data_IF_721746613164
#
_entry.id   IF_721746613164
#
_cell.length_a   1.000
_cell.length_b   1.000
_cell.length_c   1.000
_cell.angle_alpha   90.00
_cell.angle_beta   90.00
_cell.angle_gamma   90.00
#
_symmetry.space_group_name_H-M   'P 1'
#
loop_
_entity.id
_entity.type
_entity.pdbx_description
1 polymer ?
#
# COMPACT_ATOMS: atom_id res chain seq x y z
N UNK A 1 -39.25 -39.14 48.34
CA UNK A 1 -39.41 -37.52 47.83
C UNK A 1 -38.18 -37.29 46.72
N UNK A 2 -38.39 -37.14 45.45
CA UNK A 2 -39.81 -37.66 44.66
C UNK A 2 -40.65 -36.17 44.14
N UNK A 3 -40.96 -36.19 42.70
CA UNK A 3 -40.64 -36.46 41.39
C UNK A 3 -39.72 -35.37 40.95
N UNK A 4 -39.28 -35.36 39.78
CA UNK A 4 -38.68 -36.55 38.73
C UNK A 4 -39.48 -36.64 37.36
N UNK A 5 -39.37 -35.82 35.96
CA UNK A 5 -40.03 -36.35 35.31
C UNK A 5 -38.74 -36.00 34.00
N UNK A 6 -38.24 -37.02 32.80
CA UNK A 6 -38.22 -37.76 31.77
C UNK A 6 -38.90 -37.36 30.38
N UNK A 7 -38.00 -37.59 30.00
CA UNK A 7 -37.95 -37.91 28.24
C UNK A 7 -38.74 -39.41 28.34
N UNK A 8 -39.07 -39.53 27.00
CA UNK A 8 -38.88 -40.28 26.00
C UNK A 8 -38.25 -40.17 24.42
N UNK A 9 -37.47 -41.01 23.64
CA UNK A 9 -37.08 -40.69 22.05
C UNK A 9 -38.22 -41.89 21.46
N UNK A 10 -38.28 -41.62 20.36
CA UNK A 10 -38.52 -42.76 19.32
C UNK A 10 -38.42 -42.26 18.02
N UNK A 11 -37.66 -42.95 17.41
CA UNK A 11 -37.76 -42.89 15.85
C UNK A 11 -38.39 -43.25 14.92
N UNK A 12 -38.51 -42.92 13.45
CA UNK A 12 -38.67 -43.57 12.47
C UNK A 12 -37.89 -42.99 11.23
N UNK A 13 -37.73 -43.67 10.40
CA UNK A 13 -37.56 -42.94 8.60
C UNK A 13 -38.57 -43.36 7.67
N UNK A 14 -38.18 -42.18 7.01
CA UNK A 14 -38.90 -42.27 5.82
C UNK A 14 -38.04 -41.21 4.40
N UNK A 15 -38.19 -41.86 3.51
CA UNK A 15 -37.66 -41.69 2.09
C UNK A 15 -37.90 -39.90 1.67
N UNK A 16 -36.89 -39.21 1.10
CA UNK A 16 -37.05 -38.43 0.18
C UNK A 16 -37.68 -38.79 -1.08
N UNK A 17 -38.73 -37.06 -1.44
CA UNK A 17 -39.32 -37.23 -2.91
C UNK A 17 -38.24 -36.53 -3.67
N UNK A 18 -38.14 -36.48 -4.58
CA UNK A 18 -37.13 -35.63 -5.82
C UNK A 18 -38.46 -34.54 -6.56
N UNK A 19 -37.72 -33.65 -7.13
CA UNK A 19 -37.72 -32.85 -8.01
C UNK A 19 -38.94 -32.20 -8.50
N UNK A 20 -37.97 -30.59 -8.79
CA UNK A 20 -39.10 -30.05 -10.50
C UNK A 20 -39.68 -28.51 -9.74
N UNK A 21 -38.92 -27.10 -9.66
CA UNK A 21 -39.85 -25.94 -9.76
C UNK A 21 -39.01 -24.88 -10.59
N UNK A 22 -39.57 -25.34 -11.63
CA UNK A 22 -38.96 -23.93 -12.75
C UNK A 22 -40.02 -22.85 -12.40
N UNK A 23 -39.81 -21.55 -12.75
CA UNK A 23 -39.62 -20.30 -12.49
C UNK A 23 -40.20 -20.00 -13.89
N UNK A 24 -41.57 -19.61 -14.18
CA UNK A 24 -41.81 -18.69 -15.24
C UNK A 24 -42.29 -17.84 -14.93
N UNK A 25 -41.96 -16.69 -15.39
CA UNK A 25 -42.35 -15.34 -15.31
C UNK A 25 -43.73 -15.11 -16.24
N UNK A 26 -44.86 -14.42 -15.44
CA UNK A 26 -45.96 -14.24 -15.92
C UNK A 26 -45.90 -12.90 -15.96
N UNK A 27 -45.84 -12.04 -17.33
CA UNK A 27 -46.11 -10.79 -17.65
C UNK A 27 -48.10 -10.10 -17.66
N UNK A 28 -48.49 -9.97 -16.71
CA UNK A 28 -49.98 -8.89 -17.18
C UNK A 28 -49.74 -7.50 -17.46
N UNK A 29 -50.10 -7.02 -18.35
CA UNK A 29 -50.09 -5.73 -18.87
C UNK A 29 -51.84 -5.12 -18.35
N UNK A 30 -51.81 -4.43 -17.57
CA UNK A 30 -53.23 -3.15 -17.39
C UNK A 30 -53.01 -2.11 -17.74
N UNK A 31 -54.11 -1.37 -18.62
CA UNK A 31 -54.21 -0.29 -19.00
C UNK A 31 -54.62 0.87 -18.13
N UNK A 32 -54.54 2.39 -18.43
CA UNK A 32 -54.67 3.17 -17.30
C UNK A 32 -56.28 3.68 -16.78
N UNK A 33 -56.63 4.51 -16.18
CA UNK A 33 -57.53 5.43 -15.89
C UNK A 33 -56.55 6.07 -15.18
N UNK A 34 -56.99 8.08 -15.45
CA UNK A 34 -56.40 8.91 -14.86
C UNK A 34 -56.74 9.49 -13.82
N UNK A 35 -55.89 10.51 -13.19
CA UNK A 35 -56.34 11.73 -12.08
C UNK A 35 -55.23 12.51 -11.64
N UNK A 36 -55.74 13.56 -11.54
CA UNK A 36 -54.50 14.55 -11.62
C UNK A 36 -54.32 14.71 -10.34
N UNK A 37 -52.99 14.83 -9.78
CA UNK A 37 -52.64 15.81 -8.54
C UNK A 37 -50.80 15.99 -9.39
N UNK A 38 -50.46 17.97 -8.60
CA UNK A 38 -49.68 18.12 -8.88
C UNK A 38 -48.53 18.26 -8.29
N UNK A 39 -47.23 17.99 -8.52
CA UNK A 39 -46.06 17.91 -7.73
C UNK A 39 -44.73 18.61 -8.71
N UNK A 40 -44.79 20.12 -8.35
CA UNK A 40 -43.88 21.21 -8.32
C UNK A 40 -42.61 20.58 -8.49
N UNK A 41 -41.52 20.31 -9.63
CA UNK A 41 -40.16 20.56 -9.48
C UNK A 41 -39.64 21.88 -10.25
N UNK A 42 -38.75 22.55 -9.41
CA UNK A 42 -38.57 23.83 -9.69
C UNK A 42 -36.86 23.38 -10.43
N UNK A 43 -37.06 23.24 -11.87
CA UNK A 43 -35.60 23.36 -12.84
C UNK A 43 -35.10 24.86 -12.71
N UNK A 44 -34.12 25.12 -12.98
CA UNK A 44 -33.52 26.48 -12.89
C UNK A 44 -32.06 26.52 -13.56
N UNK A 45 -31.74 26.74 -14.66
CA UNK A 45 -30.42 27.07 -15.26
C UNK A 45 -29.92 26.32 -16.68
N UNK A 46 -30.35 27.33 -17.60
CA UNK A 46 -29.55 27.04 -18.90
C UNK A 46 -27.94 27.43 -18.64
N UNK A 47 -27.49 27.28 -19.81
CA UNK A 47 -27.07 26.20 -21.09
C UNK A 47 -25.65 26.34 -21.16
N UNK A 48 -25.33 24.97 -22.86
CA UNK A 48 -24.79 25.27 -23.40
C UNK A 48 -24.71 24.76 -24.91
N UNK A 49 -24.17 25.14 -26.00
CA UNK A 49 -24.90 25.48 -27.16
C UNK A 49 -23.80 24.11 -28.15
N UNK A 50 -24.56 23.24 -28.97
CA UNK A 50 -24.20 22.71 -30.20
C UNK A 50 -24.63 23.50 -31.27
N UNK A 51 -23.78 23.11 -32.15
CA UNK A 51 -24.00 23.53 -33.63
C UNK A 51 -23.94 22.49 -34.87
N UNK A 52 -25.07 22.82 -36.08
CA UNK A 52 -24.87 21.59 -37.05
C UNK A 52 -26.45 20.65 -37.06
N UNK A 53 -27.15 20.57 -37.62
CA UNK A 53 -27.69 21.44 -38.38
C UNK A 53 -27.88 20.20 -39.60
N UNK A 54 -29.45 18.94 -40.05
CA UNK A 54 -29.37 19.07 -41.04
C UNK A 54 -31.27 18.73 -41.12
N UNK A 55 -31.95 18.91 -42.16
CA UNK A 55 -33.29 19.54 -41.89
C UNK A 55 -33.96 17.93 -42.40
N UNK A 56 -35.54 17.79 -42.43
CA UNK A 56 -35.77 16.26 -42.27
C UNK A 56 -36.35 16.11 -44.20
N UNK A 57 -35.98 14.77 -44.37
CA UNK A 57 -37.13 14.75 -45.71
C UNK A 57 -38.07 13.79 -45.53
N UNK A 58 -39.57 14.66 -46.49
CA UNK A 58 -40.49 14.19 -46.27
C UNK A 58 -41.12 12.86 -46.86
N UNK A 59 -41.84 12.08 -46.25
CA UNK A 59 -42.55 10.81 -46.47
C UNK A 59 -43.33 11.09 -48.07
N UNK A 60 -42.65 10.26 -49.17
CA UNK A 60 -43.99 9.82 -50.19
C UNK A 60 -44.28 8.06 -50.24
N UNK A 61 -45.07 7.75 -50.99
CA UNK A 61 -46.25 6.81 -50.70
C UNK A 61 -46.25 5.90 -52.06
N UNK A 62 -46.12 4.20 -51.73
CA UNK A 62 -46.43 3.22 -52.72
C UNK A 62 -45.71 3.05 -54.08
N UNK A 63 -45.74 1.95 -54.52
CA UNK A 63 -46.62 1.07 -54.33
C UNK A 63 -46.35 -0.70 -54.39
N UNK A 64 -47.40 -1.52 -54.53
CA UNK A 64 -47.64 -3.34 -53.83
C UNK A 64 -46.40 -3.92 -54.47
N UNK A 65 -45.60 -4.92 -53.69
CA UNK A 65 -45.19 -6.27 -54.72
C UNK A 65 -45.69 -7.47 -53.39
N UNK A 66 -45.77 -8.34 -53.83
CA UNK A 66 -45.58 -9.85 -53.54
C UNK A 66 -44.52 -10.04 -52.37
N UNK A 67 -45.64 -11.28 -51.78
CA UNK A 67 -44.45 -12.13 -50.38
C UNK A 67 -43.66 -13.13 -50.97
N UNK A 68 -42.47 -13.52 -50.51
CA UNK A 68 -41.87 -14.76 -49.87
C UNK A 68 -41.34 -14.60 -49.16
N UNK A 69 -41.30 -16.01 -48.13
CA UNK A 69 -40.57 -16.20 -46.89
C UNK A 69 -38.97 -16.98 -47.35
N UNK A 70 -38.21 -16.75 -46.33
CA UNK A 70 -37.21 -17.46 -46.45
C UNK A 70 -36.62 -17.12 -44.93
N UNK A 71 -36.59 -18.10 -43.96
CA UNK A 71 -35.58 -17.85 -42.94
C UNK A 71 -33.93 -17.38 -43.29
N UNK A 72 -33.61 -16.72 -42.85
CA UNK A 72 -32.19 -16.09 -43.07
C UNK A 72 -31.19 -16.22 -41.52
N UNK A 73 -30.30 -17.13 -41.18
CA UNK A 73 -29.63 -17.34 -39.74
C UNK A 73 -28.91 -16.17 -39.66
N UNK A 74 -29.10 -14.60 -39.00
CA UNK A 74 -27.87 -13.92 -39.04
C UNK A 74 -26.78 -14.05 -37.92
N UNK A 75 -25.52 -14.00 -38.83
CA UNK A 75 -24.22 -14.18 -37.82
C UNK A 75 -24.51 -12.55 -37.59
N UNK A 76 -24.21 -11.81 -36.08
CA UNK A 76 -23.73 -10.56 -36.22
C UNK A 76 -22.51 -10.48 -35.82
N UNK A 77 -21.75 -9.65 -36.99
CA UNK A 77 -19.92 -9.26 -37.18
C UNK A 77 -19.64 -8.53 -35.39
N UNK A 78 -19.01 -8.88 -34.84
CA UNK A 78 -18.48 -8.27 -33.96
C UNK A 78 -17.71 -6.74 -34.66
N UNK A 79 -18.00 -5.96 -34.47
CA UNK A 79 -17.53 -4.68 -34.68
C UNK A 79 -16.31 -4.27 -34.26
N UNK A 80 -15.04 -4.12 -34.21
CA UNK A 80 -14.28 -3.69 -33.32
C UNK A 80 -14.30 -2.10 -33.50
N UNK A 81 -14.72 -1.66 -31.88
CA UNK A 81 -14.39 -0.56 -31.24
C UNK A 81 -13.05 0.11 -30.47
N UNK A 82 -12.64 0.76 -31.69
CA UNK A 82 -10.60 1.54 -30.94
C UNK A 82 -10.60 1.98 -29.89
N UNK A 83 -9.75 1.90 -29.25
CA UNK A 83 -9.35 2.81 -27.86
C UNK A 83 -9.29 3.60 -28.33
N UNK A 84 -9.65 4.47 -27.56
CA UNK A 84 -9.50 6.09 -27.25
C UNK A 84 -10.41 6.61 -25.65
N UNK A 85 -9.27 5.99 -24.73
CA UNK A 85 -9.25 6.10 -23.16
C UNK A 85 -8.68 7.14 -23.22
N UNK A 86 -8.71 8.26 -23.49
CA UNK A 86 -7.90 9.73 -22.99
C UNK A 86 -8.52 10.36 -22.30
N UNK A 87 -7.61 9.63 -21.21
CA UNK A 87 -7.85 10.31 -19.20
C UNK A 87 -6.36 9.49 -18.66
N UNK A 88 -5.69 8.81 -19.14
CA UNK A 88 -4.84 8.11 -18.77
C UNK A 88 -3.38 9.09 -18.47
N UNK A 89 -3.10 10.38 -18.01
CA UNK A 89 -2.14 10.83 -18.13
C UNK A 89 -1.83 12.55 -16.85
N UNK A 90 -2.78 12.35 -15.91
CA UNK A 90 -2.69 13.25 -15.06
C UNK A 90 -2.05 12.71 -13.28
N UNK A 91 -3.19 11.53 -13.12
CA UNK A 91 -2.93 11.14 -11.69
C UNK A 91 -1.78 10.13 -11.78
N UNK A 92 -1.05 9.83 -12.98
CA UNK A 92 0.56 8.29 -13.16
C UNK A 92 1.30 9.14 -12.55
N UNK A 93 1.56 10.30 -12.96
CA UNK A 93 2.73 11.58 -13.05
C UNK A 93 3.25 11.19 -11.60
N UNK A 94 2.09 11.26 -10.81
CA UNK A 94 1.90 11.59 -9.08
C UNK A 94 3.50 10.55 -8.44
N UNK A 95 4.04 10.10 -8.99
CA UNK A 95 4.88 9.21 -8.44
C UNK A 95 6.17 8.41 -9.41
N UNK A 96 6.00 9.08 -10.86
CA UNK A 96 7.29 8.99 -11.51
C UNK A 96 7.29 10.43 -12.56
N UNK A 97 8.36 11.18 -12.35
CA UNK A 97 9.25 11.56 -13.28
C UNK A 97 10.24 12.94 -12.53
N UNK A 98 11.25 12.50 -12.60
CA UNK A 98 12.66 13.26 -12.87
C UNK A 98 14.03 12.89 -13.51
N UNK A 99 14.01 11.74 -14.12
CA UNK A 99 14.79 11.06 -14.35
C UNK A 99 14.91 11.16 -16.26
N UNK A 100 15.74 12.12 -16.67
CA UNK A 100 16.44 11.99 -18.11
C UNK A 100 16.76 13.36 -18.64
N UNK A 101 18.32 13.25 -19.54
CA UNK A 101 18.57 14.11 -20.11
C UNK A 101 19.02 15.75 -19.94
N UNK A 102 19.82 15.89 -19.70
CA UNK A 102 20.69 16.99 -20.01
C UNK A 102 22.21 17.35 -19.88
N UNK A 103 22.56 16.83 -20.98
CA UNK A 103 23.87 17.02 -21.42
C UNK A 103 24.23 17.22 -22.72
N UNK A 104 23.77 18.40 -23.67
CA UNK A 104 24.73 19.05 -24.69
C UNK A 104 24.36 20.28 -24.46
N UNK A 105 24.60 21.39 -23.61
CA UNK A 105 24.91 22.22 -23.78
C UNK A 105 25.56 23.08 -22.28
N UNK A 106 26.91 23.67 -22.42
CA UNK A 106 27.44 24.39 -21.20
C UNK A 106 26.81 25.24 -20.45
N UNK A 107 26.75 25.21 -19.43
CA UNK A 107 26.03 26.48 -18.91
C UNK A 107 26.30 26.10 -17.55
N UNK A 108 27.70 26.03 -17.04
CA UNK A 108 27.75 25.74 -15.30
C UNK A 108 26.85 26.95 -14.50
N UNK A 109 25.51 26.73 -14.43
CA UNK A 109 24.78 27.21 -12.88
C UNK A 109 25.65 26.69 -11.56
N UNK A 110 25.99 27.57 -10.89
CA UNK A 110 26.07 27.27 -9.27
C UNK A 110 25.11 26.48 -8.77
N UNK A 111 24.95 25.32 -8.77
CA UNK A 111 24.57 24.72 -7.58
C UNK A 111 24.45 25.09 -6.08
N UNK A 112 23.32 25.66 -5.81
CA UNK A 112 23.23 25.78 -4.53
C UNK A 112 23.59 24.83 -3.44
N UNK A 113 24.76 24.18 -3.60
CA UNK A 113 24.85 23.26 -2.14
C UNK A 113 24.66 24.00 -1.27
N UNK A 114 23.56 23.75 0.00
CA UNK A 114 23.42 24.46 1.31
C UNK A 114 24.55 23.31 1.93
N UNK A 115 25.26 24.66 2.24
CA UNK A 115 26.15 23.40 3.43
C UNK A 115 25.36 22.84 4.38
N UNK A 116 26.12 21.31 4.03
CA UNK A 116 26.25 20.32 4.61
C UNK A 116 26.06 21.02 6.20
N UNK A 117 25.32 20.40 7.34
CA UNK A 117 25.46 21.10 8.66
C UNK A 117 26.49 20.53 9.36
N UNK A 118 27.21 20.64 10.27
CA UNK A 118 28.12 19.62 10.85
C UNK A 118 27.72 18.33 11.12
N UNK A 119 28.09 16.99 10.60
CA UNK A 119 27.76 15.73 10.52
C UNK A 119 27.79 15.17 11.65
N UNK A 120 26.15 14.63 12.11
CA UNK A 120 26.15 14.49 14.06
C UNK A 120 26.98 12.72 13.33
N UNK A 121 28.17 12.69 14.39
CA UNK A 121 29.22 11.73 14.54
C UNK A 121 28.41 10.45 14.80
N UNK A 122 29.15 9.48 13.59
CA UNK A 122 28.31 7.89 14.13
C UNK A 122 28.07 7.42 15.19
N UNK A 123 27.00 6.37 15.18
CA UNK A 123 26.97 5.32 16.21
C UNK A 123 27.99 4.76 16.27
N UNK A 124 28.94 4.30 17.15
CA UNK A 124 29.79 3.33 16.74
C UNK A 124 29.47 2.05 16.31
N UNK A 125 28.52 1.34 17.35
CA UNK A 125 28.00 -0.03 16.93
C UNK A 125 27.06 -0.47 15.74
N UNK A 126 26.97 0.45 14.87
CA UNK A 126 25.66 0.79 13.63
C UNK A 126 26.64 -0.23 12.66
N UNK A 127 27.42 -0.36 11.98
CA UNK A 127 28.23 -0.96 11.04
C UNK A 127 27.76 -2.80 11.43
N UNK A 128 28.00 -3.01 12.84
CA UNK A 128 27.94 -4.51 13.41
C UNK A 128 26.45 -4.58 14.40
N UNK A 129 25.43 -3.83 13.23
CA UNK A 129 23.87 -3.92 13.81
C UNK A 129 22.95 -4.22 12.70
N UNK A 130 22.23 -4.80 12.87
CA UNK A 130 21.45 -5.78 11.66
C UNK A 130 20.25 -4.44 12.02
N UNK A 131 20.43 -3.42 11.25
CA UNK A 131 19.51 -2.77 10.68
C UNK A 131 18.37 -3.03 9.66
N UNK A 132 17.37 -2.66 9.93
CA UNK A 132 16.20 -3.77 9.37
C UNK A 132 15.41 -2.31 8.59
N UNK A 133 15.31 -1.32 7.46
CA UNK A 133 13.65 -0.63 7.44
C UNK A 133 12.66 -1.13 7.15
N UNK A 134 11.96 -1.43 7.91
CA UNK A 134 10.18 -1.56 8.06
C UNK A 134 9.45 -1.23 6.42
N UNK A 135 9.79 -0.22 5.80
CA UNK A 135 9.66 -0.05 4.89
C UNK A 135 10.25 0.83 3.97
N UNK A 136 10.64 0.20 2.77
CA UNK A 136 11.78 1.50 2.00
C UNK A 136 12.53 0.50 0.54
N UNK A 137 12.85 1.03 -0.13
CA UNK A 137 13.52 0.53 -1.49
C UNK A 137 14.69 1.11 -2.14
N UNK A 138 14.77 0.51 -2.96
CA UNK A 138 15.42 1.45 -3.91
C UNK A 138 14.93 1.34 -5.44
N UNK A 139 15.19 2.93 -6.09
CA UNK A 139 14.39 3.30 -7.35
C UNK A 139 14.67 1.96 -8.89
N UNK A 140 15.72 1.71 -8.23
CA UNK A 140 16.25 0.61 -9.22
C UNK A 140 15.22 0.10 -10.22
N UNK A 141 13.89 -0.40 -9.76
CA UNK A 141 12.74 -0.71 -10.89
C UNK A 141 12.17 -0.05 -11.60
N UNK A 142 12.28 1.47 -11.41
CA UNK A 142 11.70 2.36 -12.42
C UNK A 142 13.23 2.85 -13.28
N UNK A 143 14.50 2.65 -12.81
CA UNK A 143 15.30 3.10 -14.13
C UNK A 143 15.62 1.76 -15.21
N UNK A 144 16.12 2.63 -16.32
CA UNK A 144 16.47 1.37 -17.44
C UNK A 144 17.74 1.16 -17.68
N UNK A 145 18.27 0.33 -18.00
CA UNK A 145 19.31 -0.82 -18.07
C UNK A 145 20.63 0.41 -18.97
N UNK A 146 21.67 0.83 -17.89
CA UNK A 146 22.51 1.82 -18.62
C UNK A 146 22.03 3.00 -17.80
N UNK A 147 20.96 3.24 -17.22
CA UNK A 147 20.64 4.38 -16.67
C UNK A 147 21.85 4.96 -15.58
N UNK A 148 22.60 6.74 -15.39
CA UNK A 148 23.61 6.47 -14.70
C UNK A 148 22.91 6.91 -13.00
N UNK A 149 22.01 6.69 -13.06
CA UNK A 149 21.19 6.62 -11.76
C UNK A 149 21.42 5.23 -10.84
N UNK A 150 21.56 4.14 -11.76
CA UNK A 150 21.82 3.12 -10.95
C UNK A 150 23.13 3.07 -10.23
N UNK A 151 24.01 3.68 -10.62
CA UNK A 151 25.28 3.54 -10.12
C UNK A 151 25.05 4.44 -8.44
N UNK A 152 24.29 5.56 -8.49
CA UNK A 152 23.86 6.68 -7.20
C UNK A 152 22.86 5.45 -6.27
N UNK A 153 22.13 4.62 -6.52
CA UNK A 153 20.98 3.92 -5.92
C UNK A 153 22.31 2.82 -5.74
N UNK A 154 23.65 2.21 -6.30
CA UNK A 154 23.80 1.07 -6.00
C UNK A 154 24.77 1.12 -4.92
N UNK A 155 25.13 2.95 -4.69
CA UNK A 155 26.10 3.45 -3.80
C UNK A 155 25.59 3.74 -2.14
N UNK A 156 24.58 4.33 -2.61
CA UNK A 156 23.97 4.72 -1.89
C UNK A 156 22.81 3.25 -0.57
N UNK A 157 22.86 2.13 -1.67
CA UNK A 157 22.45 1.22 -1.13
C UNK A 157 23.71 0.07 0.36
N UNK A 158 25.53 0.32 -0.72
CA UNK A 158 25.98 -0.04 -0.07
C UNK A 158 26.26 1.18 1.12
N UNK A 159 26.38 2.08 1.34
CA UNK A 159 26.41 3.41 2.09
C UNK A 159 25.61 3.48 3.73
N UNK A 160 24.71 2.95 3.27
CA UNK A 160 23.56 3.02 4.50
C UNK A 160 23.89 2.24 5.41
N UNK A 161 24.12 0.65 5.06
CA UNK A 161 24.64 0.01 6.53
C UNK A 161 23.26 -0.91 6.46
N UNK A 162 22.26 -1.07 5.93
CA UNK A 162 21.14 -1.54 6.20
C UNK A 162 21.52 -3.15 5.90
N UNK A 163 21.27 -4.11 7.06
CA UNK A 163 21.29 -5.17 6.79
C UNK A 163 20.04 -6.15 5.49
N UNK A 164 19.27 -4.96 5.93
CA UNK A 164 17.47 -5.28 4.94
C UNK A 164 16.43 -4.33 4.78
N UNK A 165 15.48 -4.12 3.86
CA UNK A 165 14.43 -3.36 3.82
C UNK A 165 13.57 -4.10 3.72
N UNK A 166 12.34 -3.64 4.10
CA UNK A 166 10.76 -4.14 3.17
C UNK A 166 10.62 -3.83 1.75
N UNK A 167 10.77 -4.44 0.69
CA UNK A 167 10.33 -3.72 -0.61
C UNK A 167 9.24 -4.45 -0.86
N UNK A 168 8.14 -2.82 -1.34
CA UNK A 168 7.08 -3.12 -1.45
C UNK A 168 6.64 -3.38 -3.38
N UNK A 169 6.73 -4.84 -3.44
CA UNK A 169 6.76 -5.51 -4.84
C UNK A 169 5.55 -5.22 -5.61
N UNK A 170 4.34 -4.94 -5.13
CA UNK A 170 3.29 -4.85 -5.36
C UNK A 170 2.19 -3.46 -5.58
N UNK A 171 1.41 -3.84 -6.45
CA UNK A 171 0.64 -2.28 -6.74
C UNK A 171 -0.08 -2.44 -5.48
N UNK A 172 -0.62 -1.46 -5.26
CA UNK A 172 -1.64 -0.97 -3.84
C UNK A 172 -2.82 0.31 -3.98
N UNK A 173 -3.50 0.16 -3.25
CA UNK A 173 -4.18 1.78 -3.06
C UNK A 173 -5.67 1.87 -4.14
N UNK A 174 -5.48 1.69 -4.45
CA UNK A 174 -6.85 1.56 -6.07
C UNK A 174 -7.41 -0.09 -6.52
N UNK A 175 -8.48 0.62 -7.13
CA UNK A 175 -9.72 -0.66 -7.50
C UNK A 175 -8.74 -1.20 -8.74
N UNK A 176 -8.47 -2.72 -8.52
CA UNK A 176 -8.33 -3.31 -10.24
C UNK A 176 -9.22 -3.79 -10.32
N UNK A 177 -9.24 -4.07 -11.99
CA UNK A 177 -10.44 -4.33 -12.74
C UNK A 177 -10.49 -6.28 -13.05
N UNK A 178 -9.64 -6.82 -12.67
CA UNK A 178 -9.01 -8.13 -13.73
C UNK A 178 -8.01 -8.85 -12.43
N UNK A 179 -6.86 -9.59 -13.19
CA UNK A 179 -5.26 -9.73 -12.60
C UNK A 179 -4.57 -9.01 -12.97
N UNK A 180 -5.14 -7.81 -12.92
CA UNK A 180 -3.93 -6.99 -13.26
C UNK A 180 -3.45 -6.18 -12.73
N UNK A 181 -3.46 -6.90 -11.30
CA UNK A 181 -2.71 -6.22 -10.07
C UNK A 181 -1.81 -7.51 -9.90
N UNK A 182 -2.20 -8.70 -10.11
CA UNK A 182 -1.78 -10.34 -10.09
C UNK A 182 -0.44 -10.21 -11.11
N UNK A 183 -0.42 -9.91 -12.32
CA UNK A 183 0.67 -10.13 -13.20
C UNK A 183 1.42 -8.91 -12.64
N UNK A 184 0.97 -7.84 -12.54
CA UNK A 184 2.08 -7.01 -12.43
C UNK A 184 2.99 -7.22 -11.22
N UNK A 185 2.49 -7.43 -10.05
CA UNK A 185 3.08 -8.37 -8.98
C UNK A 185 4.13 -9.40 -9.14
N UNK A 186 3.45 -9.89 -10.28
CA UNK A 186 4.65 -11.11 -10.71
C UNK A 186 5.77 -10.15 -11.70
N UNK A 187 4.96 -9.61 -12.20
CA UNK A 187 6.69 -9.52 -13.28
C UNK A 187 7.47 -8.21 -12.60
N UNK A 188 7.04 -7.72 -11.13
CA UNK A 188 7.66 -6.62 -10.53
C UNK A 188 8.42 -7.50 -9.52
N UNK A 189 8.06 -9.01 -9.17
CA UNK A 189 8.74 -9.51 -8.32
C UNK A 189 10.60 -10.63 -9.33
N UNK A 190 9.62 -10.72 -10.82
CA UNK A 190 10.86 -10.90 -11.71
C UNK A 190 11.64 -10.00 -11.59
N UNK A 191 11.59 -8.57 -12.13
CA UNK A 191 12.25 -7.78 -12.52
C UNK A 191 12.97 -7.23 -11.34
N UNK A 192 12.64 -7.63 -9.45
CA UNK A 192 13.55 -7.70 -8.76
C UNK A 192 14.16 -8.77 -9.29
N UNK A 193 13.98 -10.00 -8.76
CA UNK A 193 14.80 -11.11 -9.01
C UNK A 193 16.49 -10.57 -9.92
N UNK A 194 15.81 -10.45 -11.30
CA UNK A 194 17.08 -9.87 -12.26
C UNK A 194 17.85 -8.69 -12.12
N UNK A 195 17.21 -7.94 -10.98
CA UNK A 195 18.03 -7.00 -10.21
C UNK A 195 19.19 -7.31 -9.13
N UNK A 196 18.46 -8.59 -8.55
CA UNK A 196 19.43 -8.80 -7.41
C UNK A 196 20.79 -9.69 -8.21
N UNK A 197 20.53 -10.68 -8.61
CA UNK A 197 20.92 -11.31 -9.82
C UNK A 197 22.09 -10.49 -10.89
N UNK A 198 21.76 -9.25 -10.84
CA UNK A 198 22.69 -8.64 -11.92
C UNK A 198 23.71 -7.63 -10.71
N UNK A 199 22.92 -7.69 -9.80
CA UNK A 199 24.06 -6.38 -8.64
C UNK A 199 24.33 -7.41 -7.38
N UNK A 200 25.05 -8.92 -7.26
CA UNK A 200 25.11 -9.42 -6.74
C UNK A 200 26.36 -9.27 -5.54
N UNK A 201 27.01 -8.39 -5.67
CA UNK A 201 27.49 -7.74 -4.62
C UNK A 201 27.05 -6.49 -3.94
N UNK A 202 25.98 -6.22 -4.07
CA UNK A 202 25.10 -5.20 -3.79
C UNK A 202 23.94 -5.56 -2.79
N UNK A 203 23.34 -6.27 -3.77
CA UNK A 203 21.71 -6.95 -3.34
C UNK A 203 21.70 -8.17 -2.99
N UNK A 204 20.96 -8.70 -2.28
CA UNK A 204 20.71 -9.82 -1.91
C UNK A 204 19.22 -10.52 -1.66
N UNK A 205 18.46 -11.53 -1.94
CA UNK A 205 16.82 -11.63 -1.62
C UNK A 205 17.13 -12.27 -0.47
N UNK A 206 15.91 -11.76 0.54
CA UNK A 206 15.46 -12.06 1.90
C UNK A 206 14.23 -13.05 1.60
N UNK A 207 14.98 -14.59 2.37
CA UNK A 207 13.57 -15.52 1.80
C UNK A 207 13.51 -16.06 3.05
N UNK A 208 14.07 -16.16 4.95
CA UNK A 208 14.34 -16.98 5.48
C UNK A 208 15.29 -15.51 6.90
N UNK A 209 14.78 -16.08 7.78
CA UNK A 209 16.02 -14.95 9.21
C UNK A 209 16.81 -14.93 8.66
N UNK A 210 17.42 -16.27 8.26
CA UNK A 210 19.38 -16.34 7.88
C UNK A 210 20.16 -15.98 6.82
N UNK A 211 18.99 -15.52 5.51
CA UNK A 211 19.53 -14.52 4.88
C UNK A 211 20.01 -13.09 5.10
N UNK A 212 19.26 -12.84 6.06
CA UNK A 212 19.07 -11.45 6.80
C UNK A 212 20.89 -11.22 7.20
N UNK A 213 21.28 -12.32 8.32
CA UNK A 213 22.55 -12.66 8.70
C UNK A 213 23.39 -12.98 8.03
N UNK A 214 23.46 -13.14 6.72
CA UNK A 214 24.00 -13.45 5.02
C UNK A 214 24.17 -12.11 4.41
N UNK A 215 23.68 -11.61 4.57
CA UNK A 215 23.33 -10.31 4.00
C UNK A 215 23.74 -9.29 4.92
N UNK A 216 23.95 -8.71 5.74
CA UNK A 216 24.28 -8.21 7.04
C UNK A 216 25.94 -8.23 6.93
N UNK A 217 26.30 -9.83 7.03
CA UNK A 217 28.08 -10.41 7.01
C UNK A 217 28.56 -9.84 5.80
N UNK A 218 27.95 -9.90 4.52
CA UNK A 218 28.59 -9.64 3.14
C UNK A 218 28.65 -8.33 2.95
N UNK A 219 28.04 -7.26 3.80
CA UNK A 219 28.05 -6.08 3.25
C UNK A 219 26.37 -5.58 2.35
N UNK A 220 26.05 -6.41 2.00
CA UNK A 220 24.89 -6.18 0.93
C UNK A 220 23.37 -6.21 1.72
N UNK A 221 22.47 -5.14 0.90
CA UNK A 221 21.30 -4.82 1.40
C UNK A 221 20.50 -5.99 1.11
N UNK A 222 19.41 -6.47 2.19
CA UNK A 222 18.17 -7.45 1.70
C UNK A 222 17.19 -7.00 1.34
N UNK A 223 16.96 -7.23 0.17
CA UNK A 223 15.40 -7.47 -0.01
C UNK A 223 14.53 -8.45 0.24
N UNK A 224 13.66 -7.78 1.42
CA UNK A 224 12.51 -8.52 1.69
C UNK A 224 11.50 -8.64 0.74
N UNK A 225 10.77 -9.27 -0.10
CA UNK A 225 9.70 -8.55 -0.71
C UNK A 225 8.63 -8.66 -0.04
N UNK A 226 7.31 -7.58 -0.06
CA UNK A 226 6.25 -7.35 0.63
C UNK A 226 5.55 -6.90 -0.09
N UNK A 227 4.28 -6.65 0.17
CA UNK A 227 2.75 -6.20 -0.58
C UNK A 227 2.68 -5.17 0.56
N UNK A 228 2.41 -3.97 0.09
CA UNK A 228 1.73 -2.75 0.96
C UNK A 228 -0.31 -2.80 0.42
N UNK A 229 -0.30 -4.04 0.01
CA UNK A 229 -1.73 -4.40 -0.27
C UNK A 229 -2.41 -5.68 -0.62
N UNK A 230 -3.56 -5.97 -0.79
CA UNK A 230 -4.08 -7.43 -1.10
C UNK A 230 -4.50 -7.72 -2.17
N UNK A 231 -4.95 -6.31 -3.25
CA UNK A 231 -5.07 -6.32 -4.73
C UNK A 231 -4.58 -7.41 -5.76
N UNK A 232 -3.57 -7.81 -5.60
CA UNK A 232 -2.47 -9.11 -6.11
C UNK A 232 -3.45 -10.67 -5.84
N UNK A 233 -3.75 -10.38 -4.71
CA UNK A 233 -4.52 -11.33 -4.19
C UNK A 233 -5.80 -11.70 -5.36
N UNK A 234 -6.86 -10.51 -5.53
CA UNK A 234 -7.83 -10.54 -5.84
C UNK A 234 -9.07 -11.69 -4.96
N UNK A 235 -10.03 -12.13 -5.62
CA UNK A 235 -11.08 -13.38 -4.56
C UNK A 235 -10.26 -14.30 -4.60
N UNK A 236 -8.59 -14.47 -4.97
CA UNK A 236 -8.21 -15.95 -4.81
C UNK A 236 -6.95 -16.07 -3.54
N UNK A 237 -7.42 -16.92 -2.79
CA UNK A 237 -7.17 -17.01 -1.41
C UNK A 237 -5.73 -17.65 -1.73
N UNK A 238 -5.60 -18.48 -2.91
CA UNK A 238 -4.85 -19.86 -2.82
C UNK A 238 -3.36 -19.15 -3.60
N UNK A 239 -3.31 -17.76 -4.53
CA UNK A 239 -2.53 -16.99 -4.67
C UNK A 239 -1.42 -16.60 -3.56
N UNK A 240 -1.66 -17.06 -1.94
CA UNK A 240 -1.18 -16.56 -0.71
C UNK A 240 0.66 -17.68 -1.16
N UNK A 241 0.06 -18.73 -0.82
CA UNK A 241 0.97 -19.87 -0.89
C UNK A 241 2.18 -19.59 -2.01
N UNK A 242 1.13 -18.97 -4.26
CA UNK A 242 2.18 -19.21 -4.93
C UNK A 242 3.49 -17.79 -4.88
N UNK A 243 2.64 -16.96 -3.94
CA UNK A 243 3.63 -15.49 -3.47
C UNK A 243 4.48 -16.06 -2.06
N UNK A 244 4.03 -16.78 -1.54
CA UNK A 244 5.44 -17.24 -0.87
C UNK A 244 6.29 -17.99 -1.41
N UNK A 245 6.44 -18.51 -2.26
CA UNK A 245 6.97 -19.48 -2.95
C UNK A 245 7.82 -19.05 -4.34
N UNK A 246 7.33 -17.15 -4.40
CA UNK A 246 7.98 -16.23 -5.37
C UNK A 246 9.03 -15.56 -4.36
N UNK A 247 9.12 -15.81 -3.15
CA UNK A 247 9.76 -15.30 -2.01
C UNK A 247 8.96 -13.83 -1.23
N UNK A 248 7.74 -14.24 -1.66
CA UNK A 248 7.06 -12.69 -0.70
C UNK A 248 6.90 -12.62 1.15
N UNK A 249 7.29 -11.96 1.98
CA UNK A 249 7.36 -12.65 3.11
C UNK A 249 6.52 -11.78 3.75
N UNK A 250 6.05 -10.62 3.64
CA UNK A 250 4.98 -9.40 4.78
C UNK A 250 4.18 -9.21 3.45
N UNK A 251 2.35 -9.15 4.34
CA UNK A 251 1.76 -8.32 3.28
C UNK A 251 0.83 -7.77 4.18
N UNK A 252 0.66 -6.89 3.60
CA UNK A 252 -0.56 -5.64 4.80
C UNK A 252 -1.43 -5.87 4.07
N UNK A 253 -2.61 -5.80 4.66
CA UNK A 253 -3.73 -5.89 4.18
C UNK A 253 -4.73 -4.87 3.36
N UNK A 254 -4.54 -3.64 3.83
CA UNK A 254 -5.06 -2.84 2.70
C UNK A 254 -3.78 -1.26 2.76
N UNK A 255 -4.74 -0.64 2.20
CA UNK A 255 -3.77 0.64 1.06
C UNK A 255 -4.87 1.94 0.96
N UNK A 256 -4.39 2.95 2.58
CA UNK A 256 -5.35 3.87 2.49
C UNK A 256 -7.14 3.89 2.44
N UNK A 257 -7.65 3.05 1.16
CA UNK A 257 -8.81 2.80 0.53
C UNK A 257 -9.54 1.31 1.01
N UNK A 258 -10.48 1.45 1.04
CA UNK A 258 -10.93 -0.29 0.84
C UNK A 258 -10.88 -1.11 0.12
N UNK A 259 -10.67 -2.67 0.14
CA UNK A 259 -10.43 -3.14 -0.62
C UNK A 259 -11.39 -4.45 0.12
N UNK A 260 -11.20 -5.84 -1.15
CA UNK A 260 -11.83 -6.64 -0.27
C UNK A 260 -11.58 -7.52 0.66
N UNK A 261 -10.46 -7.35 2.05
CA UNK A 261 -10.06 -8.09 3.01
C UNK A 261 -10.17 -6.71 4.07
N UNK A 262 -10.57 -5.64 4.02
CA UNK A 262 -11.22 -4.65 5.00
C UNK A 262 -11.20 -2.96 4.28
N UNK A 263 -11.08 -2.16 5.00
CA UNK A 263 -11.12 -0.50 5.21
C UNK A 263 -9.66 -0.47 5.35
N UNK A 264 -8.92 0.93 4.40
CA UNK A 264 -7.67 1.30 4.78
C UNK A 264 -8.08 2.26 5.81
N UNK A 265 -7.04 3.50 6.44
CA UNK A 265 -6.56 4.29 6.88
C UNK A 265 -7.78 5.47 6.80
N UNK A 266 -7.95 6.18 5.35
CA UNK A 266 -8.60 7.15 4.62
C UNK A 266 -10.27 6.59 4.59
N UNK A 267 -10.74 5.62 4.77
CA UNK A 267 -11.93 4.92 4.47
C UNK A 267 -13.01 5.25 5.95
N UNK A 268 -13.91 6.49 5.52
CA UNK A 268 -14.77 7.01 6.64
C UNK A 268 -15.62 5.93 7.44
N UNK A 269 -15.14 4.73 6.67
CA UNK A 269 -16.11 3.66 7.34
C UNK A 269 -15.38 2.65 8.49
N UNK A 270 -14.48 2.85 8.51
CA UNK A 270 -13.73 2.46 9.39
C UNK A 270 -14.31 0.58 9.87
N UNK A 271 -14.87 -0.08 8.82
CA UNK A 271 -15.45 -1.49 8.69
C UNK A 271 -14.90 -2.40 9.40
N UNK A 272 -13.66 -2.71 9.39
CA UNK A 272 -13.03 -3.64 10.26
C UNK A 272 -12.25 -4.28 8.63
N UNK A 273 -12.17 -5.56 9.00
CA UNK A 273 -11.88 -6.94 8.54
C UNK A 273 -13.14 -7.30 7.86
N UNK A 274 -13.34 -7.69 6.60
CA UNK A 274 -14.39 -8.59 5.83
C UNK A 274 -14.22 -9.89 6.47
N UNK A 275 -15.74 -11.16 6.26
CA UNK A 275 -15.58 -12.30 6.15
C UNK A 275 -14.19 -13.12 5.63
N UNK A 276 -14.20 -12.41 4.35
CA UNK A 276 -12.77 -12.66 3.27
C UNK A 276 -11.57 -12.44 4.07
N UNK A 277 -11.32 -11.01 4.65
CA UNK A 277 -10.08 -10.33 5.18
C UNK A 277 -9.60 -11.61 6.55
N UNK A 278 -10.76 -11.95 7.09
CA UNK A 278 -10.47 -13.25 8.47
C UNK A 278 -9.68 -14.34 7.83
N UNK A 279 -10.34 -14.83 6.34
CA UNK A 279 -9.45 -15.87 5.61
C UNK A 279 -7.98 -15.59 5.00
N UNK A 280 -8.17 -14.26 4.73
CA UNK A 280 -6.78 -14.12 4.14
C UNK A 280 -5.55 -13.91 5.17
N UNK A 281 -5.97 -13.48 6.70
CA UNK A 281 -5.08 -13.29 7.96
C UNK A 281 -4.97 -15.07 7.86
N UNK A 282 -5.50 -15.63 8.41
CA UNK A 282 -5.50 -17.44 8.77
C UNK A 282 -4.47 -17.63 8.24
N UNK A 283 -4.92 -17.40 6.73
CA UNK A 283 -3.97 -18.24 5.50
C UNK A 283 -2.63 -17.79 5.11
N UNK A 284 -2.07 -16.52 5.62
CA UNK A 284 -1.17 -15.58 5.66
C UNK A 284 -0.36 -16.40 7.03
N UNK A 285 -1.04 -16.56 8.27
CA UNK A 285 -0.47 -17.58 9.21
C UNK A 285 0.17 -18.58 9.36
N UNK A 286 -1.03 -19.48 8.22
CA UNK A 286 -0.27 -20.62 7.73
C UNK A 286 0.50 -21.32 6.98
N UNK A 287 0.81 -20.33 6.13
CA UNK A 287 1.76 -20.30 4.90
C UNK A 287 3.50 -19.19 5.31
N UNK A 288 3.12 -18.74 6.83
CA UNK A 288 3.97 -18.61 7.13
C UNK A 288 4.91 -16.76 7.04
N UNK A 289 3.37 -16.23 6.24
CA UNK A 289 3.79 -14.58 6.06
C UNK A 289 3.36 -13.76 7.24
N UNK A 290 4.28 -13.30 7.66
CA UNK A 290 4.35 -11.78 8.28
C UNK A 290 2.81 -11.05 7.86
N UNK A 291 1.74 -10.95 8.70
CA UNK A 291 0.50 -10.22 8.82
C UNK A 291 1.11 -8.72 8.80
N UNK A 292 0.95 -7.69 7.69
CA UNK A 292 1.00 -6.11 8.58
C UNK A 292 0.28 -5.37 8.16
N UNK A 293 -0.30 -4.65 9.05
CA UNK A 293 -1.78 -3.82 9.66
C UNK A 293 -1.01 -2.40 9.50
N UNK A 294 -0.04 -1.78 8.57
CA UNK A 294 0.36 -0.37 8.52
C UNK A 294 -1.15 -0.16 7.44
N UNK A 295 -1.46 1.19 6.96
CA UNK A 295 -2.69 1.91 6.47
C UNK A 295 -3.74 1.41 6.31
N UNK A 296 -3.73 0.19 7.77
CA UNK A 296 -5.07 -0.36 8.03
C UNK A 296 -6.28 0.78 8.72
N UNK A 297 -7.52 0.87 8.53
CA UNK A 297 -8.50 1.49 9.55
C UNK A 297 -8.56 1.04 10.83
N UNK A 298 -9.01 2.18 11.94
CA UNK A 298 -8.40 1.88 13.36
C UNK A 298 -9.15 0.15 13.66
N UNK A 299 -10.03 -0.32 12.89
CA UNK A 299 -11.13 -1.54 13.34
C UNK A 299 -10.18 -2.34 12.94
N UNK A 300 -9.96 -2.42 11.30
CA UNK A 300 -9.11 -3.15 10.49
C UNK A 300 -8.03 -3.37 11.58
N UNK A 301 -6.98 -2.54 12.15
CA UNK A 301 -6.19 -3.35 13.14
C UNK A 301 -6.58 -3.77 14.22
N UNK A 302 -7.58 -3.45 14.93
CA UNK A 302 -7.71 -3.95 16.36
C UNK A 302 -8.03 -5.96 15.66
N UNK A 303 -8.66 -5.58 14.46
CA UNK A 303 -9.41 -6.82 14.57
C UNK A 303 -8.25 -7.87 13.85
N UNK A 304 -7.25 -7.38 12.78
CA UNK A 304 -6.10 -8.22 12.34
C UNK A 304 -5.25 -9.03 13.34
N UNK A 305 -5.11 -7.84 14.66
CA UNK A 305 -4.04 -8.53 15.90
C UNK A 305 -4.89 -9.14 16.65
N UNK A 306 -5.85 -9.08 16.26
CA UNK A 306 -7.01 -10.06 17.45
C UNK A 306 -6.89 -11.80 16.46
N UNK A 307 -6.78 -11.57 15.63
CA UNK A 307 -7.52 -12.58 14.53
C UNK A 307 -5.92 -12.94 14.01
N UNK A 308 -4.59 -12.43 13.99
CA UNK A 308 -3.53 -13.12 13.85
C UNK A 308 -2.93 -14.10 15.06
N UNK A 309 -2.84 -15.41 14.37
CA UNK A 309 -2.32 -16.53 15.37
C UNK A 309 -0.58 -16.44 15.78
N UNK A 310 -0.17 -15.08 15.10
CA UNK A 310 1.46 -15.09 14.97
C UNK A 310 1.63 -13.31 15.22
N UNK A 311 2.98 -12.81 15.30
CA UNK A 311 3.21 -11.41 15.84
C UNK A 311 3.05 -10.49 14.36
N UNK A 312 1.99 -9.92 14.25
CA UNK A 312 2.14 -8.62 13.26
C UNK A 312 3.04 -7.80 12.79
N UNK A 313 2.89 -6.94 11.94
CA UNK A 313 3.51 -5.89 12.14
C UNK A 313 2.76 -4.88 11.95
N UNK A 314 2.87 -3.23 12.20
CA UNK A 314 2.71 -2.00 11.74
C UNK A 314 4.27 -1.51 11.04
N UNK A 315 4.05 -1.95 9.88
CA UNK A 315 5.74 -1.55 9.27
C UNK A 315 5.92 -0.37 9.21
N UNK A 316 5.02 0.36 8.67
CA UNK A 316 5.30 2.22 9.26
C UNK A 316 4.36 2.81 9.46
N UNK A 317 3.98 4.12 10.44
CA UNK A 317 3.19 4.36 11.11
C UNK A 317 3.58 5.31 12.02
N UNK A 318 3.23 6.72 12.19
CA UNK A 318 3.25 7.68 13.72
C UNK A 318 2.19 6.84 14.47
N UNK A 319 2.59 8.03 16.10
CA UNK A 319 2.11 7.60 17.20
C UNK A 319 0.64 8.67 17.04
N UNK A 320 -0.58 8.55 17.19
CA UNK A 320 -1.61 9.31 16.90
C UNK A 320 -2.01 10.54 18.31
N UNK A 321 -1.28 10.17 19.30
CA UNK A 321 -1.20 10.98 20.87
C UNK A 321 -0.08 12.20 20.33
N UNK A 322 0.60 12.00 19.56
CA UNK A 322 1.73 13.40 19.08
C UNK A 322 0.89 13.74 17.66
N UNK A 323 0.59 13.38 16.58
CA UNK A 323 -0.57 13.85 15.55
C UNK A 323 -1.34 13.33 15.34
N UNK A 324 -2.63 13.67 15.30
CA UNK A 324 -3.75 13.25 15.50
C UNK A 324 -4.22 12.76 13.54
N UNK A 325 -3.89 12.23 13.44
CA UNK A 325 -3.96 11.63 11.46
C UNK A 325 -4.22 10.66 11.39
N UNK A 326 -5.24 9.95 10.43
CA UNK A 326 -5.70 8.67 10.45
C UNK A 326 -4.89 7.34 9.77
N UNK A 327 -3.74 8.08 9.35
CA UNK A 327 -2.53 6.95 8.87
C UNK A 327 -1.79 6.78 10.45
N UNK A 328 -1.70 7.54 11.34
CA UNK A 328 -0.93 7.38 12.83
C UNK A 328 -1.93 6.09 13.59
N UNK A 329 -1.03 5.34 14.30
CA UNK A 329 -1.44 4.49 15.22
C UNK A 329 -1.97 5.24 16.63
N UNK A 330 -2.71 4.49 17.19
CA UNK A 330 -3.14 5.11 18.52
C UNK A 330 -2.58 4.03 19.68
N UNK A 331 -2.71 4.49 20.84
CA UNK A 331 -1.97 3.94 21.71
C UNK A 331 -2.53 2.35 22.08
N UNK A 332 -3.50 2.69 22.01
CA UNK A 332 -4.73 1.00 22.17
C UNK A 332 -4.17 0.29 21.60
N UNK A 333 -4.35 0.55 20.17
CA UNK A 333 -3.54 -0.79 19.06
C UNK A 333 -1.85 -0.75 19.24
N UNK A 334 -1.13 0.32 19.94
CA UNK A 334 0.18 -0.45 19.68
C UNK A 334 0.21 -1.27 21.08
N UNK A 335 -0.53 -0.75 22.18
CA UNK A 335 -0.36 -1.79 23.34
C UNK A 335 -0.88 -3.16 23.03
N UNK A 336 -2.21 -3.56 21.79
CA UNK A 336 -2.53 -4.79 21.97
C UNK A 336 -1.82 -5.43 20.89
N UNK A 337 -0.46 -4.70 19.92
CA UNK A 337 0.07 -5.34 18.73
C UNK A 337 0.98 -5.75 20.04
N UNK A 338 1.69 -5.04 21.03
CA UNK A 338 3.26 -5.53 21.58
C UNK A 338 2.55 -6.82 22.61
N UNK A 339 1.15 -6.67 23.43
CA UNK A 339 0.51 -8.13 24.06
C UNK A 339 0.50 -9.15 23.16
N UNK A 340 0.53 -9.03 21.63
CA UNK A 340 0.93 -9.92 20.76
C UNK A 340 2.01 -10.53 20.29
N UNK A 341 3.24 -9.69 20.68
CA UNK A 341 4.65 -9.56 20.02
C UNK A 341 5.13 -8.87 18.71
N UNK A 342 4.13 -8.18 18.63
CA UNK A 342 4.08 -7.38 17.25
C UNK A 342 5.62 -6.22 17.20
N UNK A 343 5.40 -5.52 16.50
CA UNK A 343 6.48 -4.04 16.10
C UNK A 343 5.32 -3.26 15.44
N UNK A 344 5.96 -1.81 15.61
CA UNK A 344 5.40 -0.66 14.84
C UNK A 344 6.63 -0.29 14.63
N UNK A 345 6.65 0.06 13.10
CA UNK A 345 7.87 1.36 12.63
C UNK A 345 7.50 2.47 12.44
N UNK A 346 8.63 3.33 12.98
CA UNK A 346 8.30 4.92 12.98
C UNK A 346 8.44 5.14 11.32
N UNK A 347 7.49 6.31 11.17
CA UNK A 347 7.73 6.37 9.49
C UNK A 347 8.47 7.81 9.33
N UNK A 348 9.06 8.20 8.36
CA UNK A 348 9.67 9.34 7.98
C UNK A 348 8.91 10.39 7.10
N UNK A 349 7.78 10.96 7.30
CA UNK A 349 6.57 11.15 6.80
C UNK A 349 5.98 12.24 7.26
N UNK A 350 5.32 13.65 6.32
CA UNK A 350 4.97 14.35 6.78
C UNK A 350 3.81 14.10 7.93
N UNK A 351 3.38 13.03 8.24
CA UNK A 351 2.49 12.28 9.34
C UNK A 351 2.93 12.99 10.80
N UNK A 352 4.33 12.38 10.76
CA UNK A 352 4.83 13.04 12.39
C UNK A 352 4.01 13.75 13.32
N UNK A 353 3.56 14.92 12.32
CA UNK A 353 3.45 16.30 12.28
C UNK A 353 1.32 16.91 11.69
N UNK A 354 1.37 17.74 12.46
CA UNK A 354 -0.29 18.39 11.90
C UNK A 354 -0.25 19.53 11.35
N UNK A 355 0.92 20.34 11.67
CA UNK A 355 1.18 21.70 11.06
C UNK A 355 2.31 21.91 10.42
N UNK A 356 3.31 21.58 10.52
CA UNK A 356 4.85 22.08 9.85
C UNK A 356 5.53 20.71 9.43
N UNK A 357 6.24 20.76 8.86
CA UNK A 357 7.54 20.02 8.19
C UNK A 357 7.89 19.20 9.93
N UNK A 358 8.24 17.83 9.58
CA UNK A 358 8.69 17.33 10.55
C UNK A 358 10.18 17.05 10.15
N UNK A 359 10.90 16.80 11.59
CA UNK A 359 11.88 16.96 11.35
C UNK A 359 12.54 15.75 12.51
N UNK A 360 14.17 15.53 12.40
CA UNK A 360 14.62 14.01 12.82
C UNK A 360 14.32 14.36 14.63
N UNK A 361 14.26 15.17 15.36
CA UNK A 361 13.81 14.97 16.51
C UNK A 361 12.43 14.51 16.59
N UNK A 362 11.25 15.17 15.69
CA UNK A 362 10.11 14.57 15.81
C UNK A 362 9.97 12.98 15.85
N UNK A 363 10.56 12.66 14.28
CA UNK A 363 10.60 10.95 14.72
C UNK A 363 11.19 10.55 15.83
N UNK A 364 12.25 10.97 16.45
CA UNK A 364 12.48 10.65 17.89
C UNK A 364 11.42 10.81 18.75
N UNK A 365 10.59 11.68 19.35
CA UNK A 365 9.48 11.73 19.80
C UNK A 365 8.70 10.79 19.49
N UNK A 366 8.56 10.39 18.18
CA UNK A 366 7.56 9.48 17.96
C UNK A 366 7.81 7.53 18.64
N UNK A 367 9.40 7.66 18.37
CA UNK A 367 10.05 6.90 18.76
C UNK A 367 9.62 6.78 20.40
N UNK A 368 10.41 7.85 21.03
CA UNK A 368 10.00 7.78 23.04
C UNK A 368 8.83 7.23 22.91
N UNK A 369 7.83 8.06 22.59
CA UNK A 369 6.48 8.02 22.59
C UNK A 369 5.62 6.17 22.42
N UNK A 370 6.42 5.57 22.06
CA UNK A 370 6.14 4.29 20.96
C UNK A 370 6.89 3.42 22.40
N UNK A 371 7.93 3.82 23.08
CA UNK A 371 8.63 2.77 23.72
C UNK A 371 7.98 3.52 25.29
N UNK A 372 7.35 4.43 25.30
CA UNK A 372 6.68 4.62 26.70
C UNK A 372 5.27 3.71 26.71
N UNK A 373 4.68 3.57 25.81
CA UNK A 373 3.09 3.21 24.99
C UNK A 373 3.02 1.56 25.45
N UNK A 374 4.30 1.14 24.31
CA UNK A 374 4.13 -0.61 23.84
C UNK A 374 5.24 -1.44 24.57
N UNK A 375 6.34 -0.59 24.52
CA UNK A 375 8.09 -1.35 25.01
C UNK A 375 9.10 -1.19 23.74
N UNK A 376 10.09 -1.18 25.07
CA UNK A 376 11.11 -1.00 23.67
C UNK A 376 11.76 -2.25 22.58
N UNK A 377 10.79 -3.88 23.24
CA UNK A 377 10.87 -4.85 22.14
C UNK A 377 9.66 -4.77 20.81
N UNK A 378 9.07 -3.73 21.12
CA UNK A 378 8.20 -3.51 19.93
C UNK A 378 7.98 -2.28 19.39
N UNK A 379 9.11 -1.49 19.35
CA UNK A 379 9.78 -0.33 18.29
C UNK A 379 10.65 -0.65 17.34
N UNK A 380 10.30 -0.39 16.04
CA UNK A 380 11.42 -0.07 15.00
C UNK A 380 10.92 1.46 13.93
N UNK A 381 12.15 1.06 12.63
CA UNK A 381 11.76 2.08 11.90
C UNK A 381 11.47 1.57 10.58
N UNK A 382 10.42 2.11 10.20
CA UNK A 382 10.14 1.50 9.05
C UNK A 382 10.03 3.21 7.75
N UNK A 383 10.50 3.74 6.93
CA UNK A 383 10.75 5.39 6.49
C UNK A 383 9.69 5.10 5.57
N UNK A 384 9.22 4.81 4.58
CA UNK A 384 8.47 5.13 3.59
C UNK A 384 8.94 5.75 2.54
N UNK A 385 10.23 5.30 2.68
CA UNK A 385 11.21 6.67 1.46
C UNK A 385 12.29 5.66 1.06
N UNK A 386 12.78 6.00 -0.27
CA UNK A 386 13.97 5.36 -1.25
C UNK A 386 15.04 5.13 0.09
N UNK A 387 16.15 4.47 -0.34
CA UNK A 387 17.56 4.85 0.53
C UNK A 387 18.70 5.52 -0.04
N UNK A 388 18.20 5.95 -1.76
CA UNK A 388 19.11 7.09 -2.06
C UNK A 388 18.57 8.38 -1.42
N UNK A 389 19.26 9.37 -1.08
CA UNK A 389 19.04 10.53 -0.80
C UNK A 389 18.16 11.80 -1.62
N UNK A 390 17.26 12.27 -1.43
CA UNK A 390 16.63 12.96 -2.62
C UNK A 390 17.30 13.97 -2.65
N UNK A 391 17.49 14.47 -4.13
CA UNK A 391 18.22 15.67 -4.56
C UNK A 391 16.92 16.76 -4.95
N UNK A 392 17.55 17.72 -3.85
CA UNK A 392 16.26 18.66 -4.27
C UNK A 392 16.39 19.79 -5.47
N UNK A 393 16.45 19.31 -6.55
CA UNK A 393 16.43 20.42 -8.07
C UNK A 393 15.22 21.46 -7.70
N UNK A 394 15.11 22.43 -8.67
CA UNK A 394 14.34 23.44 -8.94
C UNK A 394 12.99 22.46 -9.63
N UNK A 395 13.23 21.17 -9.65
CA UNK A 395 12.31 20.65 -11.08
C UNK A 395 11.57 19.72 -9.71
N UNK A 396 12.32 19.01 -8.99
CA UNK A 396 12.36 17.94 -7.65
C UNK A 396 10.88 19.29 -6.83
N UNK A 397 11.48 20.00 -6.60
CA UNK A 397 10.79 21.59 -5.84
C UNK A 397 9.61 21.80 -6.16
N UNK A 398 9.10 21.75 -7.69
CA UNK A 398 7.77 21.69 -8.35
C UNK A 398 7.36 20.68 -8.44
N UNK A 399 7.73 19.47 -8.60
CA UNK A 399 6.94 18.25 -8.95
C UNK A 399 6.15 17.86 -7.57
N UNK A 400 6.97 18.17 -6.20
CA UNK A 400 6.72 18.08 -5.15
C UNK A 400 5.44 18.90 -4.56
N UNK A 401 5.41 20.55 -4.83
CA UNK A 401 4.35 20.72 -4.75
C UNK A 401 3.02 20.87 -5.41
N UNK A 402 3.31 20.30 -6.67
CA UNK A 402 1.71 19.81 -7.22
C UNK A 402 1.44 18.01 -6.56
N UNK A 403 2.31 17.26 -6.42
CA UNK A 403 2.26 16.17 -5.40
C UNK A 403 1.62 16.28 -4.30
N UNK A 404 1.77 17.26 -3.68
CA UNK A 404 1.64 17.77 -1.83
C UNK A 404 -0.18 18.44 -2.29
N UNK A 405 -0.31 19.12 -3.27
CA UNK A 405 -1.58 19.80 -3.88
C UNK A 405 -2.27 18.49 -4.11
N UNK A 406 -2.27 17.63 -4.87
CA UNK A 406 -2.85 16.36 -5.19
C UNK A 406 -3.23 15.23 -3.89
N UNK A 407 -2.44 15.49 -3.10
CA UNK A 407 -2.78 14.88 -1.75
C UNK A 407 -3.91 15.06 -0.65
N UNK A 408 -3.87 16.90 -0.86
CA UNK A 408 -4.53 17.95 -0.82
C UNK A 408 -6.37 17.41 -1.22
N UNK A 409 -6.35 17.20 -2.34
CA UNK A 409 -7.63 17.04 -3.35
C UNK A 409 -8.40 15.84 -3.10
N UNK A 410 -7.29 14.65 -2.60
CA UNK A 410 -7.77 13.43 -2.52
C UNK A 410 -8.31 12.97 -1.32
N UNK A 411 -7.69 13.82 -0.23
CA UNK A 411 -8.41 14.22 0.90
C UNK A 411 -7.51 13.71 1.81
N UNK A 412 -6.07 13.23 1.35
CA UNK A 412 -5.00 12.51 2.38
C UNK A 412 -4.14 13.47 3.16
N UNK A 413 -4.19 14.76 2.96
CA UNK A 413 -4.12 15.83 3.61
C UNK A 413 -5.05 16.91 3.99
N UNK A 414 -4.89 17.54 4.94
CA UNK A 414 -5.86 18.72 5.32
C UNK A 414 -5.45 19.69 4.20
N UNK A 415 -6.27 20.86 3.89
CA UNK A 415 -6.38 21.33 2.59
C UNK A 415 -5.72 22.87 3.03
N UNK A 416 -5.51 23.04 4.45
CA UNK A 416 -4.40 23.90 5.11
C UNK A 416 -2.87 23.34 5.28
N UNK A 417 -2.48 22.41 5.23
CA UNK A 417 -1.65 21.71 5.20
C UNK A 417 -0.51 22.60 3.92
N UNK A 418 0.77 22.78 4.35
CA UNK A 418 1.72 23.51 3.23
C UNK A 418 1.95 22.69 2.18
N UNK A 419 2.05 23.58 0.92
CA UNK A 419 2.43 22.84 -0.38
C UNK A 419 3.76 22.00 -0.51
N UNK A 420 4.38 22.84 0.29
CA UNK A 420 6.01 22.37 0.23
C UNK A 420 6.46 21.90 1.60
N UNK A 421 5.49 20.64 2.21
CA UNK A 421 6.26 19.34 2.79
C UNK A 421 6.67 18.77 1.72
N UNK A 422 7.87 17.90 2.39
CA UNK A 422 8.86 17.31 1.81
C UNK A 422 8.05 15.47 2.20
N UNK A 423 7.70 14.87 1.24
CA UNK A 423 7.84 12.91 2.40
C UNK A 423 9.08 12.04 2.12
N UNK A 424 9.91 12.86 2.84
CA UNK A 424 11.36 12.71 3.95
C UNK A 424 11.70 13.40 4.83
N UNK A 425 12.38 13.15 5.67
CA UNK A 425 12.57 13.87 7.15
C UNK A 425 14.02 14.72 6.57
N UNK A 426 13.57 16.19 6.50
CA UNK A 426 15.05 16.74 5.68
C UNK A 426 16.39 16.73 6.00
N UNK A 427 16.50 16.40 7.69
CA UNK A 427 17.99 16.08 8.20
C UNK A 427 18.17 14.70 8.77
N UNK A 428 17.36 14.01 7.92
CA UNK A 428 17.60 12.28 7.39
C UNK A 428 17.61 11.85 6.13
N UNK A 429 17.63 13.41 5.36
CA UNK A 429 17.63 12.88 3.98
C UNK A 429 19.35 12.82 3.89
N UNK A 430 19.86 11.39 4.08
CA UNK A 430 21.09 10.69 3.59
C UNK A 430 21.00 9.18 3.56
N UNK A 431 22.07 8.49 3.21
CA UNK A 431 22.00 6.94 3.22
C UNK A 431 22.25 6.59 4.48
N UNK A 432 23.47 7.34 5.18
CA UNK A 432 23.48 6.56 6.56
C UNK A 432 22.50 7.31 7.54
N UNK A 433 21.40 7.71 7.12
CA UNK A 433 20.04 8.00 8.11
C UNK A 433 20.05 7.33 9.56
N UNK A 434 20.35 5.69 9.49
CA UNK A 434 19.91 5.41 10.63
C UNK A 434 21.26 5.32 11.70
N UNK A 435 21.98 5.81 11.03
CA UNK A 435 22.89 5.59 11.52
C UNK A 435 23.34 7.38 12.19
N UNK A 436 22.87 8.23 11.82
CA UNK A 436 22.63 9.08 12.18
C UNK A 436 20.66 9.36 13.43
N UNK A 437 20.10 8.96 13.12
CA UNK A 437 19.27 8.66 14.06
C UNK A 437 19.86 7.81 15.64
N UNK A 438 20.46 6.76 15.11
CA UNK A 438 20.90 6.32 16.37
C UNK A 438 21.80 6.83 16.91
N UNK A 439 22.47 7.66 16.67
CA UNK A 439 23.51 8.50 17.14
C UNK A 439 22.69 10.05 17.97
N UNK A 440 21.35 10.31 17.25
CA UNK A 440 20.54 11.05 17.96
C UNK A 440 20.07 10.37 18.94
N UNK A 441 19.68 9.24 19.20
CA UNK A 441 18.65 8.20 20.75
C UNK A 441 20.16 8.04 21.65
N UNK A 442 21.49 7.70 21.10
CA UNK A 442 22.21 7.57 22.25
C UNK A 442 22.98 8.84 22.78
N UNK A 443 22.75 10.29 22.00
CA UNK A 443 22.45 11.85 22.87
C UNK A 443 21.63 11.75 23.69
N UNK A 444 20.47 11.23 23.75
CA UNK A 444 19.32 11.16 24.22
C UNK A 444 18.83 10.37 25.46
N UNK A 445 20.31 9.32 26.05
CA UNK A 445 20.72 8.59 26.99
C UNK A 445 19.72 6.88 26.69
N UNK A 446 19.35 6.72 25.39
CA UNK A 446 18.95 5.34 25.03
C UNK A 446 19.85 4.02 25.01
N UNK A 447 20.13 3.37 25.51
CA UNK A 447 21.80 2.32 25.50
C UNK A 447 21.51 1.46 24.32
N UNK A 448 22.56 1.27 24.27
CA UNK A 448 23.40 0.19 22.58
C UNK A 448 21.81 -0.50 22.56
N UNK A 449 21.73 -1.17 23.62
CA UNK A 449 21.03 -2.90 23.64
C UNK A 449 19.90 -2.22 22.88
N UNK A 450 18.99 -0.68 23.54
CA UNK A 450 17.73 -0.27 23.11
C UNK A 450 17.58 -0.43 21.49
N UNK A 451 18.80 0.71 20.95
CA UNK A 451 19.22 1.37 19.90
C UNK A 451 19.27 0.17 18.85
N UNK A 452 20.25 -0.72 19.07
CA UNK A 452 19.91 -2.23 18.06
C UNK A 452 18.67 -2.73 18.05
N UNK A 453 17.64 -2.95 19.09
CA UNK A 453 16.25 -3.65 18.87
C UNK A 453 15.64 -2.78 17.52
N UNK A 454 15.54 -0.94 18.26
CA UNK A 454 14.95 -0.51 17.27
C UNK A 454 15.13 -0.10 15.97
N UNK A 455 16.57 -0.23 15.65
CA UNK A 455 16.87 -0.40 14.37
C UNK A 455 16.62 -1.51 13.47
N UNK A 456 16.97 -2.12 14.06
CA UNK A 456 16.18 -4.11 13.12
C UNK A 456 16.30 -4.89 14.27
N UNK A 457 16.69 -5.12 15.07
CA UNK A 457 16.64 -5.77 15.94
C UNK A 457 14.98 -6.79 16.33
N UNK A 458 13.97 -5.92 16.72
CA UNK A 458 12.59 -5.82 16.99
C UNK A 458 12.07 -6.58 16.15
N UNK A 459 12.29 -5.90 14.24
CA UNK A 459 12.20 -6.79 13.25
C UNK A 459 12.40 -7.89 12.80
N UNK A 460 13.43 -8.50 13.26
CA UNK A 460 14.50 -9.42 13.04
C UNK A 460 13.75 -10.31 13.61
N UNK A 461 13.26 -10.48 14.94
CA UNK A 461 12.34 -11.25 16.28
C UNK A 461 11.53 -11.73 15.52
N UNK A 462 10.42 -11.07 15.30
CA UNK A 462 8.91 -11.22 14.13
C UNK A 462 9.47 -11.84 13.16
N UNK A 463 10.37 -11.41 12.19
CA UNK A 463 10.36 -12.16 10.92
C UNK A 463 10.85 -14.01 11.36
N UNK A 464 11.93 -14.04 12.48
CA UNK A 464 12.23 -15.19 12.92
C UNK A 464 11.46 -16.35 13.31
N UNK A 465 10.16 -15.23 14.44
CA UNK A 465 9.42 -16.17 14.91
C UNK A 465 8.06 -16.56 14.35
N UNK A 466 7.45 -15.51 12.69
CA UNK A 466 6.85 -16.03 11.62
C UNK A 466 7.25 -17.19 10.56
N UNK A 467 8.40 -16.67 9.99
CA UNK A 467 9.03 -17.17 8.86
C UNK A 467 9.20 -18.47 8.95
N UNK A 468 9.49 -19.38 10.58
CA UNK A 468 10.32 -20.11 11.28
C UNK A 468 11.87 -20.29 10.64
#
# INVERSE_FOLDING_TARGET
MSSLMRLPSSTRTTSWPAAGADWTVALTTTRAVASRAVLRIRACGMAWRFPGALEPLSLARAPRGQVSHRMGCARVRTASIGENGMSDRREFLGQLTALTAAAAAGVALPSLAMAAGPRTPAWPPYRDTVAIDGASGLMLVYLEEGDPAIAGELRAARDCGLAATLLTVAPAGRFWLDDAAFERARANIDKWNGLIERHPGHLAAIRSHDDLQRAHASGRVGMIFGFQGTEPLGEDIERIPMFRELGVRVIQLTHNRRNLVGDGCMEPGNAGLSNYGHQVVERLNAERIVVDLAHGSQRTIREGIAASKAPVLISHTGCRALADLPRNTADAELRAMAERGGVAGIIFWPYLRTDTQPMAIDVVRHIEHAIDVCGEDHVGIGTDTPIAPVERTPEFERNNREFMRGMKEDGIFAKDRPDDLYTFIPDLNSADRFDTLAALLSRRGHSDARIGKILGGNFARVMREVWG
#
